data_IF_032156773397
#
_entry.id   IF_032156773397
#
_cell.length_a   1.000
_cell.length_b   1.000
_cell.length_c   1.000
_cell.angle_alpha   90.00
_cell.angle_beta   90.00
_cell.angle_gamma   90.00
#
_symmetry.space_group_name_H-M   'P 1'
#
loop_
_entity.id
_entity.type
_entity.pdbx_description
1 polymer ?
#
# COMPACT_ATOMS: atom_id res chain seq x y z
N UNK A 1 -21.23 4.25 7.03
CA UNK A 1 -20.18 4.51 5.88
C UNK A 1 -19.90 5.63 5.32
N UNK A 2 -18.08 5.58 5.15
CA UNK A 2 -17.26 6.95 4.91
C UNK A 2 -17.64 7.44 3.78
N UNK A 3 -17.70 8.52 3.52
CA UNK A 3 -18.05 9.40 2.42
C UNK A 3 -16.81 10.75 1.81
N UNK A 4 -16.61 11.04 1.07
CA UNK A 4 -16.07 11.90 0.51
C UNK A 4 -16.38 12.84 -0.46
N UNK A 5 -17.31 13.95 -0.47
CA UNK A 5 -18.24 14.83 -2.02
C UNK A 5 -19.51 13.83 -1.93
N UNK A 6 -20.02 13.35 -0.93
CA UNK A 6 -21.25 12.57 -1.37
C UNK A 6 -20.60 11.21 -2.13
N UNK A 7 -19.64 10.68 -2.43
CA UNK A 7 -19.35 9.62 -3.46
C UNK A 7 -18.64 8.33 -1.82
N UNK A 8 -18.69 7.25 -1.88
CA UNK A 8 -17.79 6.36 -1.01
C UNK A 8 -16.18 6.64 -1.03
N UNK A 9 -16.12 6.57 0.19
CA UNK A 9 -14.44 7.01 0.83
C UNK A 9 -13.21 5.88 -0.15
N UNK A 10 -13.86 4.69 0.20
CA UNK A 10 -13.15 3.47 -0.24
C UNK A 10 -12.48 3.63 -2.03
N UNK A 11 -13.20 3.84 -3.03
CA UNK A 11 -12.23 3.87 -3.97
C UNK A 11 -11.40 5.24 -3.92
N UNK A 12 -11.02 6.16 -3.36
CA UNK A 12 -10.70 7.39 -3.50
C UNK A 12 -9.02 7.29 -2.42
N UNK A 13 -9.36 6.05 -1.26
CA UNK A 13 -8.51 5.74 -0.62
C UNK A 13 -7.50 4.82 -1.16
N UNK A 14 -8.28 3.90 -2.41
CA UNK A 14 -7.38 3.12 -3.05
C UNK A 14 -6.65 3.64 -3.96
N UNK A 15 -6.92 4.77 -4.58
CA UNK A 15 -6.19 5.46 -5.52
C UNK A 15 -4.66 5.89 -5.02
N UNK A 16 -4.85 6.33 -3.44
CA UNK A 16 -3.55 6.71 -2.79
C UNK A 16 -2.73 5.51 -1.99
N UNK A 17 -3.61 4.67 -2.04
CA UNK A 17 -2.90 2.84 -1.91
C UNK A 17 -2.05 2.56 -3.13
N UNK A 18 -2.75 2.34 -4.27
CA UNK A 18 -1.95 2.00 -5.87
C UNK A 18 -1.22 2.80 -6.16
N UNK A 19 -0.99 4.42 -5.90
CA UNK A 19 -0.23 5.53 -6.19
C UNK A 19 1.19 5.29 -5.58
N UNK A 20 0.76 5.84 -3.74
CA UNK A 20 1.87 5.43 -3.32
C UNK A 20 2.76 4.35 -2.50
N UNK A 21 2.05 3.29 -2.21
CA UNK A 21 2.87 2.06 -2.49
C UNK A 21 3.52 1.65 -3.05
N UNK A 22 3.01 1.80 -5.08
CA UNK A 22 4.65 1.44 -5.71
C UNK A 22 5.23 2.61 -6.03
N UNK A 23 5.18 4.02 -5.50
CA UNK A 23 5.95 4.76 -5.72
C UNK A 23 7.05 4.75 -4.81
N UNK A 24 6.83 4.76 -3.03
CA UNK A 24 7.42 4.13 -2.27
C UNK A 24 8.39 3.03 -2.55
N UNK A 25 8.06 2.04 -2.82
CA UNK A 25 8.56 0.69 -3.44
C UNK A 25 9.81 1.30 -4.57
N UNK A 26 9.13 1.45 -5.15
CA UNK A 26 10.30 1.96 -6.29
C UNK A 26 11.47 3.25 -5.76
N UNK A 27 11.15 4.23 -5.35
CA UNK A 27 11.80 5.03 -4.18
C UNK A 27 12.78 4.20 -3.41
N UNK A 28 12.15 2.98 -2.49
CA UNK A 28 12.71 1.88 -1.85
C UNK A 28 13.99 1.72 -2.27
N UNK A 29 14.14 1.10 -3.43
CA UNK A 29 14.53 0.00 -4.49
C UNK A 29 15.75 1.39 -4.84
N UNK A 30 15.76 2.38 -5.19
CA UNK A 30 16.39 3.35 -5.60
C UNK A 30 17.32 3.46 -4.92
N UNK A 31 16.91 4.28 -3.98
CA UNK A 31 17.99 4.30 -2.87
C UNK A 31 18.77 3.29 -1.77
N UNK A 32 18.45 2.06 -1.86
CA UNK A 32 19.05 0.71 -1.72
C UNK A 32 20.37 0.42 -2.82
N UNK A 33 19.85 0.74 -4.35
CA UNK A 33 21.09 1.06 -5.22
C UNK A 33 21.89 1.74 -5.31
N UNK A 34 21.24 3.29 -5.07
CA UNK A 34 21.99 4.82 -4.92
C UNK A 34 21.88 4.88 -3.80
N UNK A 35 22.91 4.35 -2.64
CA UNK A 35 22.79 4.70 -1.16
C UNK A 35 23.17 6.48 -0.96
N UNK A 36 24.16 6.85 -1.83
CA UNK A 36 23.75 8.35 -1.52
C UNK A 36 22.64 9.11 -1.65
N UNK A 37 21.75 8.60 -2.41
CA UNK A 37 20.02 8.73 -2.44
C UNK A 37 19.48 9.29 -0.99
N UNK A 38 19.89 8.17 -0.02
CA UNK A 38 19.35 7.99 0.83
C UNK A 38 18.62 9.54 1.93
N UNK A 39 19.82 10.04 1.85
CA UNK A 39 19.62 11.15 2.98
C UNK A 39 18.80 12.46 2.43
N UNK A 40 19.08 12.54 0.89
CA UNK A 40 18.03 13.81 0.08
C UNK A 40 16.73 13.30 -0.17
N UNK A 41 16.24 11.65 -0.27
CA UNK A 41 15.22 11.49 -1.22
C UNK A 41 14.86 10.39 0.00
N UNK A 42 15.31 9.65 0.67
CA UNK A 42 14.79 8.47 1.76
C UNK A 42 13.54 9.25 2.56
N UNK A 43 13.54 10.54 2.92
CA UNK A 43 12.53 10.88 3.54
C UNK A 43 11.12 11.04 3.03
N UNK A 44 11.37 11.45 1.65
CA UNK A 44 10.01 11.33 0.81
C UNK A 44 9.52 9.82 0.51
N UNK A 45 10.36 8.89 0.74
CA UNK A 45 10.19 7.30 0.60
C UNK A 45 9.13 7.01 2.09
N UNK A 46 9.69 7.24 2.71
CA UNK A 46 9.59 6.87 4.16
C UNK A 46 7.85 7.98 4.08
N UNK A 47 7.81 9.16 3.71
CA UNK A 47 6.40 9.41 3.84
C UNK A 47 5.20 9.00 3.10
N UNK A 48 5.98 8.85 1.49
CA UNK A 48 5.02 8.20 1.20
C UNK A 48 4.83 6.30 1.39
N UNK A 49 5.90 6.13 1.86
CA UNK A 49 5.15 4.52 1.75
C UNK A 49 4.18 4.25 3.63
N UNK A 50 4.66 5.27 4.50
CA UNK A 50 3.28 5.92 5.56
C UNK A 50 2.23 6.34 4.87
N UNK A 51 2.18 7.15 4.34
CA UNK A 51 1.17 7.66 3.69
C UNK A 51 -0.23 6.56 2.93
N UNK A 52 1.12 5.57 2.14
CA UNK A 52 0.40 4.11 1.61
C UNK A 52 -0.21 3.07 2.33
N UNK A 53 0.45 3.06 3.71
CA UNK A 53 0.04 2.21 5.02
C UNK A 53 -1.30 2.67 5.61
N UNK A 54 -1.29 4.26 5.94
CA UNK A 54 -2.03 4.61 6.29
C UNK A 54 -3.43 4.38 5.45
N UNK A 55 -3.63 4.70 4.11
CA UNK A 55 -4.12 4.59 3.14
C UNK A 55 -5.09 3.26 2.81
N UNK A 56 -3.82 1.93 3.34
CA UNK A 56 -4.59 0.93 3.24
C UNK A 56 -4.99 0.67 4.12
N UNK A 57 -4.83 1.36 5.60
CA UNK A 57 -6.38 0.55 6.52
C UNK A 57 -7.67 1.46 6.14
N UNK A 58 -7.55 2.88 6.08
CA UNK A 58 -8.50 3.69 6.02
C UNK A 58 -9.04 2.95 4.78
N UNK A 59 -8.48 2.07 3.29
CA UNK A 59 -9.72 1.94 2.16
C UNK A 59 -9.79 0.49 2.50
N UNK A 60 -9.41 -0.26 3.77
CA UNK A 60 -10.10 -1.91 4.21
C UNK A 60 -11.22 -1.23 5.01
N UNK A 61 -11.22 -0.07 6.14
CA UNK A 61 -12.02 -0.07 6.64
C UNK A 61 -13.76 0.56 5.77
N UNK A 62 -13.37 1.11 4.76
CA UNK A 62 -14.04 2.11 4.02
C UNK A 62 -14.81 1.06 3.29
N UNK A 63 -14.10 -0.17 2.72
CA UNK A 63 -14.62 -1.29 2.19
C UNK A 63 -15.32 -2.18 3.22
N UNK A 64 -15.49 -2.45 4.06
CA UNK A 64 -15.91 -3.36 4.93
C UNK A 64 -17.24 -2.33 5.33
N UNK A 65 -17.38 -1.15 5.39
CA UNK A 65 -18.73 -0.07 5.75
C UNK A 65 -19.20 -0.30 4.20
N UNK A 66 -18.67 -0.39 3.38
CA UNK A 66 -19.15 -0.23 1.66
C UNK A 66 -20.03 -1.13 1.42
N UNK A 67 -19.29 -2.56 1.79
CA UNK A 67 -19.74 -4.10 1.62
C UNK A 67 -21.01 -3.93 2.43
N UNK A 68 -21.26 -3.73 3.47
CA UNK A 68 -22.56 -3.38 4.38
C UNK A 68 -23.53 -2.65 4.26
N UNK A 69 -23.03 -1.46 3.09
CA UNK A 69 -24.13 -0.73 2.83
C UNK A 69 -24.54 -1.15 1.57
N UNK A 70 -24.32 -1.94 0.57
CA UNK A 70 -24.58 -2.16 -0.50
C UNK A 70 -25.57 -3.53 -1.16
N UNK A 71 -26.52 -3.53 -1.42
CA UNK A 71 -26.82 -4.90 -2.12
C UNK A 71 -25.89 -5.65 -3.29
N UNK A 72 -25.18 -6.97 -2.86
CA UNK A 72 -24.19 -7.84 -3.73
C UNK A 72 -25.20 -9.05 -4.53
N UNK A 73 -24.97 -8.82 -5.56
CA UNK A 73 -25.45 -10.21 -6.26
C UNK A 73 -24.41 -11.50 -5.75
N UNK A 74 -25.35 -12.30 -5.61
CA UNK A 74 -24.89 -13.64 -4.67
C UNK A 74 -23.22 -13.99 -5.43
N UNK A 75 -23.09 -14.14 -6.89
CA UNK A 75 -22.40 -14.75 -7.74
C UNK A 75 -20.94 -14.04 -7.57
N UNK A 76 -21.33 -12.60 -7.16
CA UNK A 76 -20.11 -11.94 -6.87
C UNK A 76 -19.56 -11.61 -5.44
N UNK A 77 -20.34 -12.41 -4.79
CA UNK A 77 -19.80 -12.07 -3.42
C UNK A 77 -17.88 -13.02 -3.03
N UNK A 78 -18.12 -13.80 -3.45
CA UNK A 78 -16.61 -14.97 -3.62
C UNK A 78 -15.37 -13.61 -4.15
N UNK A 79 -15.31 -13.08 -5.04
CA UNK A 79 -14.96 -12.03 -5.45
C UNK A 79 -14.56 -10.98 -4.84
N UNK A 80 -15.55 -10.17 -4.39
CA UNK A 80 -15.07 -9.15 -3.01
C UNK A 80 -14.66 -9.84 -1.72
N UNK A 81 -15.00 -11.01 -0.98
CA UNK A 81 -14.32 -11.80 -0.54
C UNK A 81 -12.91 -12.05 -0.49
N UNK A 82 -12.35 -12.20 -1.79
CA UNK A 82 -11.06 -12.34 -2.06
C UNK A 82 -10.17 -11.12 -2.09
N UNK A 83 -10.91 -10.04 -2.68
CA UNK A 83 -10.23 -8.88 -2.50
C UNK A 83 -10.18 -7.88 -1.64
N UNK A 84 -10.96 -8.17 -0.48
CA UNK A 84 -10.99 -8.18 0.74
C UNK A 84 -9.93 -8.90 1.68
N UNK A 85 -9.89 -9.83 1.64
CA UNK A 85 -8.76 -11.05 1.96
C UNK A 85 -7.13 -10.09 1.63
N UNK A 86 -6.86 -10.20 0.26
CA UNK A 86 -6.01 -9.46 0.10
C UNK A 86 -5.47 -7.89 -0.15
N UNK A 87 -7.09 -7.14 0.63
CA UNK A 87 -6.84 -5.55 0.86
C UNK A 87 -6.06 -5.55 2.47
N UNK A 88 -6.89 -6.65 3.19
CA UNK A 88 -6.18 -6.83 4.35
C UNK A 88 -4.72 -7.63 4.50
N UNK A 89 -4.21 -8.17 3.60
CA UNK A 89 -2.94 -8.80 3.16
C UNK A 89 -1.73 -7.46 2.72
N UNK A 90 -2.33 -6.46 2.08
CA UNK A 90 -1.26 -5.31 1.58
C UNK A 90 -1.36 -4.55 2.90
N UNK A 91 -2.40 -4.44 3.72
CA UNK A 91 -2.17 -3.38 5.38
C UNK A 91 -0.99 -4.09 5.95
N UNK A 92 -1.40 -5.31 6.21
CA UNK A 92 -0.26 -6.66 6.68
C UNK A 92 1.92 -6.45 6.18
N UNK A 93 1.65 -6.35 4.50
CA UNK A 93 2.55 -5.74 4.09
C UNK A 93 3.37 -4.50 4.35
N UNK A 94 1.89 -3.09 3.83
CA UNK A 94 2.35 -1.91 3.95
C UNK A 94 3.28 -1.63 5.40
N UNK A 95 2.56 -1.90 6.11
CA UNK A 95 3.08 -1.12 7.64
C UNK A 95 4.50 -1.81 8.27
N UNK A 96 5.23 -2.91 8.13
CA UNK A 96 6.62 -3.36 7.82
C UNK A 96 7.12 -2.66 6.95
N UNK A 97 6.92 -2.53 5.60
CA UNK A 97 7.49 -1.48 4.65
C UNK A 97 7.84 -0.23 5.19
N UNK A 98 6.28 0.57 5.42
CA UNK A 98 6.92 1.67 6.51
C UNK A 98 7.84 2.07 7.35
N UNK A 99 7.30 0.88 7.89
CA UNK A 99 7.98 1.52 9.66
C UNK A 99 9.53 1.33 8.97
N UNK A 100 10.27 0.36 8.38
CA UNK A 100 11.86 0.54 8.08
C UNK A 100 12.10 1.02 7.09
N UNK A 101 11.06 1.72 6.12
CA UNK A 101 11.90 2.76 5.52
C UNK A 101 11.94 3.88 6.40
N UNK A 102 11.14 4.81 7.48
CA UNK A 102 10.68 5.30 8.44
C UNK A 102 12.35 4.93 9.89
N UNK A 103 12.74 4.03 9.59
CA UNK A 103 14.10 3.84 10.65
C UNK A 103 15.51 3.87 9.83
N UNK A 104 14.91 3.12 8.36
CA UNK A 104 16.58 3.85 7.71
C UNK A 104 16.32 5.29 7.53
N UNK A 105 15.89 6.13 7.27
CA UNK A 105 15.94 7.35 7.76
C UNK A 105 16.23 7.85 9.08
N UNK A 106 16.00 7.48 9.71
CA UNK A 106 16.33 7.62 11.08
C UNK A 106 17.45 7.26 11.81
N UNK A 107 17.94 6.45 10.97
CA UNK A 107 19.37 5.22 11.10
C UNK A 107 20.43 6.53 10.53
N UNK A 108 20.40 7.18 8.96
CA UNK A 108 20.62 7.63 8.29
C UNK A 108 21.06 9.23 8.89
N UNK A 109 19.90 9.94 9.50
CA UNK A 109 20.33 11.25 9.86
C UNK A 109 21.04 10.97 11.33
N UNK A 110 20.92 9.72 11.94
CA UNK A 110 21.78 9.96 13.47
C UNK A 110 23.21 9.38 12.78
N UNK A 111 24.09 9.12 11.62
CA UNK A 111 24.75 9.23 11.11
C UNK A 111 25.59 7.29 11.50
N UNK A 112 24.24 6.55 11.41
CA UNK A 112 24.58 4.75 11.38
C UNK A 112 24.51 4.48 10.26
N UNK A 113 25.48 4.70 9.23
CA UNK A 113 25.44 4.64 7.81
C UNK A 113 24.74 3.27 7.46
N UNK A 114 25.75 1.97 8.08
CA UNK A 114 25.95 0.51 7.74
C UNK A 114 24.47 0.53 8.34
N UNK A 115 23.80 0.51 9.56
CA UNK A 115 22.47 0.22 10.09
C UNK A 115 21.57 0.12 8.84
N UNK A 116 21.69 2.00 8.97
CA UNK A 116 20.50 2.80 7.35
C UNK A 116 20.30 1.62 6.05
N UNK A 117 21.36 1.18 5.84
CA UNK A 117 21.86 0.84 4.20
C UNK A 117 21.12 -0.60 4.58
N UNK A 118 21.39 -1.25 5.87
CA UNK A 118 20.41 -2.82 6.39
C UNK A 118 19.43 -2.65 5.91
N UNK A 119 18.63 -1.56 7.02
CA UNK A 119 17.59 -1.52 7.21
C UNK A 119 17.17 -0.72 5.74
N UNK A 120 17.44 -0.22 4.87
CA UNK A 120 16.95 0.38 3.64
C UNK A 120 16.75 -0.71 2.63
N UNK A 121 17.64 -1.66 2.56
CA UNK A 121 17.58 -3.07 1.85
C UNK A 121 16.63 -3.74 2.22
N UNK A 122 16.30 -4.08 3.66
CA UNK A 122 15.07 -4.69 4.49
C UNK A 122 13.79 -4.26 3.98
N UNK A 123 13.81 -2.51 4.17
CA UNK A 123 12.64 -2.16 3.51
C UNK A 123 12.26 -1.96 1.81
N UNK A 124 13.29 -1.95 1.05
CA UNK A 124 13.00 -2.05 -0.35
C UNK A 124 12.37 -3.64 -0.25
N UNK A 125 12.71 -4.55 -0.06
CA UNK A 125 12.34 -6.29 0.23
C UNK A 125 11.06 -6.18 0.78
N UNK A 126 10.74 -5.54 1.58
CA UNK A 126 9.49 -5.10 2.38
C UNK A 126 8.49 -4.43 1.67
N UNK A 127 8.93 -3.68 0.56
CA UNK A 127 8.37 -2.88 -0.69
C UNK A 127 7.89 -3.61 -1.67
N UNK A 128 8.55 -4.70 -1.94
CA UNK A 128 8.45 -5.37 -3.06
C UNK A 128 7.27 -6.22 -2.50
N UNK A 129 7.02 -7.02 -1.81
CA UNK A 129 5.82 -7.54 -0.91
C UNK A 129 4.96 -7.37 -0.72
N UNK A 130 4.52 -5.68 -0.53
CA UNK A 130 3.71 -4.58 -0.41
C UNK A 130 3.18 -4.51 -1.78
N UNK A 131 4.03 -4.27 -2.81
CA UNK A 131 4.05 -4.05 -4.32
C UNK A 131 3.25 -5.36 -4.49
N UNK A 132 3.43 -6.42 -5.03
CA UNK A 132 3.07 -7.72 -4.96
C UNK A 132 1.36 -8.04 -4.24
N UNK A 133 1.21 -7.51 -2.89
CA UNK A 133 -0.09 -7.43 -2.47
C UNK A 133 -0.98 -6.61 -2.54
N UNK A 134 -0.80 -5.45 -3.21
CA UNK A 134 -1.10 -4.39 -3.78
C UNK A 134 -2.04 -4.50 -5.00
N UNK A 135 -0.71 -5.36 -6.18
CA UNK A 135 -1.85 -5.82 -7.11
C UNK A 135 -2.39 -6.86 -7.17
N UNK A 136 -1.85 -7.49 -6.57
CA UNK A 136 -3.41 -8.80 -6.69
C UNK A 136 -4.26 -8.35 -5.97
N UNK A 137 -4.18 -7.11 -4.82
CA UNK A 137 -5.99 -7.02 -4.35
C UNK A 137 -6.21 -5.86 -5.77
N UNK A 138 -5.69 -5.20 -6.56
CA UNK A 138 -5.68 -4.44 -7.53
C UNK A 138 -6.61 -5.42 -8.70
N UNK A 139 -6.07 -6.27 -8.70
CA UNK A 139 -6.78 -7.09 -9.98
C UNK A 139 -7.56 -7.83 -9.09
N UNK A 140 -7.93 -8.31 -7.93
CA UNK A 140 -9.37 -8.83 -7.83
C UNK A 140 -9.88 -7.83 -7.81
N UNK A 141 -10.24 -6.74 -7.63
CA UNK A 141 -11.06 -5.41 -7.03
C UNK A 141 -11.19 -5.20 -8.71
N UNK A 142 -10.36 -5.12 -9.51
CA UNK A 142 -11.16 -4.77 -10.74
C UNK A 142 -11.97 -5.90 -11.37
N UNK A 143 -11.64 -7.61 -11.38
CA UNK A 143 -12.39 -8.78 -11.67
C UNK A 143 -13.85 -8.16 -11.03
N UNK A 144 -13.39 -7.99 -9.67
CA UNK A 144 -14.64 -7.45 -9.07
C UNK A 144 -16.21 -6.27 -10.01
N UNK A 145 -15.44 -5.90 -10.28
CA UNK A 145 -16.11 -4.43 -11.37
C UNK A 145 -16.60 -4.74 -12.39
N UNK A 146 -14.90 -5.60 -13.02
CA UNK A 146 -15.45 -5.88 -15.04
C UNK A 146 -15.54 -7.40 -15.34
N UNK A 147 -15.30 -7.85 -14.06
CA UNK A 147 -15.54 -9.51 -14.11
C UNK A 147 -16.49 -9.78 -15.63
N UNK A 148 -17.87 -9.14 -15.51
CA UNK A 148 -18.78 -9.71 -16.61
C UNK A 148 -18.23 -8.60 -18.10
N UNK A 149 -17.42 -7.92 -18.05
CA UNK A 149 -17.35 -7.21 -19.33
C UNK A 149 -16.10 -7.98 -19.86
N UNK A 150 -15.61 -8.65 -19.76
CA UNK A 150 -14.19 -9.51 -20.12
C UNK A 150 -14.88 -10.74 -20.64
N UNK A 151 -16.09 -11.31 -20.04
CA UNK A 151 -15.91 -12.84 -20.46
C UNK A 151 -17.15 -12.48 -21.84
#
# INVERSE_FOLDING_TARGET
>A
MLTVLGVPAHPLLVHAVVVLLPLATAGSVAVAVRPSWARPYGPLVAIAALGGAVSAVLARLAGEQLEAAIEITPGFQPVIDQHERLGTFTVFAAWPFALLAVAAVGLAWRGRERAARVVGVLAALAGLVALVMVSLAGHSGAAAVWGDVVG
#
